data_IF_152295141230
#
_entry.id   IF_152295141230
#
_cell.length_a   1.000
_cell.length_b   1.000
_cell.length_c   1.000
_cell.angle_alpha   90.00
_cell.angle_beta   90.00
_cell.angle_gamma   90.00
#
_symmetry.space_group_name_H-M   'P 1'
#
loop_
_entity.id
_entity.type
_entity.pdbx_description
1 polymer ?
#
# COMPACT_ATOMS: atom_id res chain seq x y z
N UNK A 1 17.85 5.36 27.09
CA UNK A 1 17.43 5.69 25.86
C UNK A 1 16.35 4.79 26.04
N UNK A 2 15.23 4.98 26.29
CA UNK A 2 14.15 3.94 25.73
C UNK A 2 13.06 3.56 24.58
N UNK A 3 14.27 2.40 24.11
CA UNK A 3 13.86 2.06 23.34
C UNK A 3 12.12 1.62 23.16
N UNK A 4 11.34 2.79 22.49
CA UNK A 4 9.68 2.17 22.55
C UNK A 4 9.05 1.00 21.42
N UNK A 5 10.41 0.71 20.96
CA UNK A 5 10.48 -0.40 19.59
C UNK A 5 9.81 -1.70 20.18
N UNK A 6 9.75 -1.78 21.44
CA UNK A 6 9.42 -3.39 22.34
C UNK A 6 8.45 -3.64 21.52
N UNK A 7 6.96 -3.27 20.87
CA UNK A 7 6.21 -3.74 19.89
C UNK A 7 6.27 -4.33 18.35
N UNK A 8 7.15 -4.02 17.71
CA UNK A 8 7.31 -4.29 16.48
C UNK A 8 8.33 -5.16 16.45
N UNK A 9 9.37 -5.81 17.72
CA UNK A 9 10.54 -7.07 17.53
C UNK A 9 9.60 -8.17 18.29
N UNK A 10 8.55 -7.81 19.25
CA UNK A 10 7.83 -8.30 19.61
C UNK A 10 7.03 -9.34 18.76
N UNK A 11 6.59 -8.56 17.95
CA UNK A 11 5.75 -8.84 17.05
C UNK A 11 6.10 -9.82 16.08
N UNK A 12 7.50 -9.55 15.69
CA UNK A 12 8.41 -9.95 14.62
C UNK A 12 8.99 -12.02 15.43
N UNK A 13 9.44 -11.30 16.31
CA UNK A 13 9.89 -12.80 17.16
C UNK A 13 8.29 -13.54 17.53
N UNK A 14 7.18 -13.20 17.55
CA UNK A 14 6.03 -13.87 17.90
C UNK A 14 5.64 -14.50 16.06
N UNK A 15 5.85 -14.02 15.22
CA UNK A 15 5.57 -14.25 13.51
C UNK A 15 6.35 -15.33 13.31
N UNK A 16 7.44 -15.23 13.76
CA UNK A 16 8.54 -16.15 13.32
C UNK A 16 8.16 -17.74 14.25
N UNK A 17 7.76 -17.51 15.87
CA UNK A 17 7.53 -18.67 16.35
C UNK A 17 5.94 -18.96 15.81
N UNK A 18 5.09 -18.30 15.46
CA UNK A 18 3.90 -19.40 14.91
C UNK A 18 4.10 -19.77 13.23
N UNK A 19 4.94 -19.67 12.71
CA UNK A 19 5.04 -19.59 11.26
C UNK A 19 5.84 -21.36 11.69
N UNK A 20 6.80 -20.81 12.10
CA UNK A 20 7.37 -22.11 12.55
C UNK A 20 6.57 -23.35 12.93
N UNK A 21 5.91 -23.24 14.21
CA UNK A 21 4.64 -24.27 14.50
C UNK A 21 4.00 -24.48 13.65
N UNK A 22 2.93 -23.54 12.57
CA UNK A 22 2.45 -23.73 11.37
C UNK A 22 3.04 -24.93 10.64
N UNK A 23 4.48 -24.79 9.81
CA UNK A 23 5.18 -25.21 9.13
C UNK A 23 5.28 -26.83 9.75
N UNK A 24 5.72 -27.10 10.82
CA UNK A 24 5.85 -28.17 11.54
C UNK A 24 4.26 -29.03 11.61
N UNK A 25 3.19 -28.35 11.44
CA UNK A 25 2.19 -28.80 11.68
C UNK A 25 1.46 -29.49 9.99
N UNK A 26 1.90 -28.45 9.30
CA UNK A 26 1.27 -28.40 7.82
C UNK A 26 1.90 -28.85 7.07
N UNK A 27 3.30 -28.86 7.26
CA UNK A 27 4.52 -29.57 6.48
C UNK A 27 4.15 -29.17 4.58
N UNK A 28 4.22 -27.46 4.18
CA UNK A 28 3.88 -27.25 2.81
C UNK A 28 5.12 -27.34 1.66
N UNK A 29 4.48 -27.70 1.11
CA UNK A 29 5.71 -27.50 -0.33
C UNK A 29 5.96 -26.17 -0.45
N UNK A 30 5.44 -25.23 -0.38
CA UNK A 30 6.02 -23.65 -0.78
C UNK A 30 4.70 -22.50 0.42
N UNK A 31 5.64 -21.64 0.67
CA UNK A 31 5.16 -20.62 1.40
C UNK A 31 4.77 -19.26 0.33
N UNK A 32 3.53 -19.01 0.53
CA UNK A 32 3.36 -17.97 -0.54
C UNK A 32 2.92 -16.66 0.22
N UNK A 33 4.19 -15.60 -0.10
CA UNK A 33 4.23 -14.33 0.54
C UNK A 33 3.71 -13.32 -0.12
N UNK A 34 2.68 -12.27 0.66
CA UNK A 34 2.44 -11.30 -0.24
C UNK A 34 2.66 -9.73 0.55
N UNK A 35 3.62 -8.87 -0.03
CA UNK A 35 3.94 -7.68 0.61
C UNK A 35 5.18 -7.62 1.60
N UNK A 36 5.65 -6.88 2.11
CA UNK A 36 6.79 -5.88 3.02
C UNK A 36 6.88 -5.81 3.95
N UNK A 37 6.05 -5.94 4.61
CA UNK A 37 5.96 -5.72 6.60
C UNK A 37 6.77 -6.50 7.11
N UNK A 38 6.73 -6.02 8.32
CA UNK A 38 7.80 -6.85 9.24
C UNK A 38 7.15 -8.69 9.74
N UNK A 39 5.60 -8.08 10.28
CA UNK A 39 4.66 -9.29 10.51
C UNK A 39 4.77 -10.38 9.18
N UNK A 40 5.46 -10.02 8.22
CA UNK A 40 5.75 -11.09 6.83
C UNK A 40 6.90 -11.66 6.85
N UNK A 41 8.18 -10.37 6.69
CA UNK A 41 9.06 -11.06 7.34
C UNK A 41 9.40 -12.38 8.45
N UNK A 42 8.83 -12.03 9.49
CA UNK A 42 8.93 -13.36 10.37
C UNK A 42 8.49 -14.34 9.71
N UNK A 43 7.61 -14.37 8.54
CA UNK A 43 7.19 -15.59 7.96
C UNK A 43 8.26 -16.01 6.81
N UNK A 44 8.53 -15.11 6.55
CA UNK A 44 9.94 -15.51 5.20
C UNK A 44 11.09 -16.23 6.01
N UNK A 45 11.68 -15.63 7.50
CA UNK A 45 12.44 -16.25 8.43
C UNK A 45 12.25 -17.62 8.53
N UNK A 46 10.92 -17.84 9.02
CA UNK A 46 10.52 -18.96 9.68
C UNK A 46 10.86 -20.30 8.71
N UNK A 47 10.36 -19.70 6.89
CA UNK A 47 9.74 -20.57 5.87
C UNK A 47 11.66 -20.81 5.56
N UNK A 48 12.29 -20.11 5.47
CA UNK A 48 14.08 -20.38 4.92
C UNK A 48 14.27 -21.26 5.76
N UNK A 49 14.42 -20.94 7.19
CA UNK A 49 15.22 -21.06 8.31
C UNK A 49 14.45 -23.03 8.11
N UNK A 50 13.73 -23.48 7.40
CA UNK A 50 12.52 -24.48 7.63
C UNK A 50 12.97 -25.57 6.47
N UNK A 51 13.70 -24.57 5.28
CA UNK A 51 13.86 -25.28 4.27
C UNK A 51 12.54 -25.26 3.04
N UNK A 52 11.67 -24.27 3.53
CA UNK A 52 10.00 -24.60 2.89
C UNK A 52 10.57 -23.15 1.79
N UNK A 53 10.31 -23.68 0.02
CA UNK A 53 10.15 -22.37 -0.96
C UNK A 53 9.77 -21.49 -0.63
N UNK A 54 9.87 -20.48 -0.76
CA UNK A 54 9.25 -19.17 -0.68
C UNK A 54 8.83 -18.87 -2.30
N UNK A 55 7.68 -18.46 -2.31
CA UNK A 55 6.88 -17.44 -3.79
C UNK A 55 6.68 -16.55 -2.95
N UNK A 56 7.25 -15.08 -3.77
CA UNK A 56 7.26 -13.74 -3.01
C UNK A 56 6.76 -12.96 -4.17
N UNK A 57 5.30 -12.03 -3.70
CA UNK A 57 4.00 -11.20 -4.29
C UNK A 57 4.36 -10.02 -4.23
N UNK A 58 4.65 -8.97 -5.18
CA UNK A 58 4.86 -7.64 -4.87
C UNK A 58 6.68 -7.49 -4.58
N UNK A 59 7.55 -8.43 -4.78
CA UNK A 59 8.71 -7.87 -4.81
C UNK A 59 9.08 -6.72 -5.58
N UNK A 60 10.59 -6.10 -5.76
CA UNK A 60 11.25 -5.26 -6.21
C UNK A 60 10.51 -3.97 -6.69
N UNK A 61 9.81 -3.71 -5.96
CA UNK A 61 9.37 -2.51 -5.56
C UNK A 61 9.88 -1.53 -4.79
N UNK A 62 10.41 -0.11 -4.95
CA UNK A 62 10.74 0.57 -4.05
C UNK A 62 9.71 1.79 -3.02
N UNK A 63 10.33 1.85 -1.73
CA UNK A 63 9.38 2.90 -0.75
C UNK A 63 10.04 2.99 0.20
N UNK A 64 11.73 4.53 -0.14
CA UNK A 64 12.34 4.62 -0.18
C UNK A 64 12.21 5.55 1.65
N UNK A 65 11.04 5.99 1.89
CA UNK A 65 10.72 6.77 2.89
C UNK A 65 10.41 5.56 4.03
N UNK A 66 10.39 4.18 4.07
CA UNK A 66 9.89 3.16 4.95
C UNK A 66 10.63 2.06 5.33
N UNK A 67 10.60 2.15 6.15
CA UNK A 67 11.61 0.20 6.43
C UNK A 67 11.25 -0.75 5.71
N UNK A 68 10.17 -1.00 5.17
CA UNK A 68 9.48 -1.86 4.18
C UNK A 68 10.37 -2.24 2.70
N UNK A 69 10.60 -0.82 2.78
CA UNK A 69 11.89 -1.49 1.49
C UNK A 69 13.34 -2.70 1.59
N UNK A 70 13.56 -2.31 2.84
CA UNK A 70 14.76 -3.15 3.11
C UNK A 70 14.08 -4.29 3.50
N UNK A 71 12.66 -4.58 4.19
CA UNK A 71 11.95 -5.97 4.34
C UNK A 71 11.62 -6.42 2.88
N UNK A 72 11.14 -5.62 2.11
CA UNK A 72 10.78 -6.32 0.68
C UNK A 72 12.03 -6.83 -0.08
N UNK A 73 13.44 -6.09 0.12
CA UNK A 73 14.11 -6.94 -0.37
C UNK A 73 15.22 -7.94 0.19
N UNK A 74 14.91 -8.27 1.17
CA UNK A 74 15.30 -9.42 2.25
C UNK A 74 14.54 -10.43 1.96
N UNK A 75 13.27 -10.00 1.67
CA UNK A 75 12.20 -11.13 1.29
C UNK A 75 12.35 -11.84 0.19
N UNK A 76 12.77 -11.27 -1.10
CA UNK A 76 13.01 -11.28 -2.41
C UNK A 76 14.16 -12.19 -2.09
N UNK A 77 15.28 -11.83 -1.49
CA UNK A 77 16.54 -12.60 -1.61
C UNK A 77 16.51 -14.11 -0.66
N UNK A 78 15.17 -14.21 0.25
CA UNK A 78 14.95 -15.35 1.12
C UNK A 78 13.96 -16.17 -0.11
N UNK A 79 13.30 -15.76 -1.26
CA UNK A 79 11.98 -16.09 -2.38
C UNK A 79 13.38 -16.73 -3.32
N UNK A 80 12.20 -17.93 -3.86
CA UNK A 80 12.89 -18.83 -5.09
C UNK A 80 11.85 -18.78 -6.41
N UNK A 81 10.46 -18.24 -6.36
CA UNK A 81 9.56 -17.63 -7.05
C UNK A 81 9.18 -16.14 -6.74
N UNK A 82 9.42 -15.51 -7.81
CA UNK A 82 9.03 -13.76 -7.62
C UNK A 82 7.86 -13.30 -8.72
N UNK A 83 7.09 -12.62 -8.16
CA UNK A 83 5.64 -12.11 -9.37
C UNK A 83 5.78 -10.76 -8.54
N UNK A 84 6.63 -10.03 -9.26
CA UNK A 84 6.43 -8.40 -9.30
C UNK A 84 5.66 -7.83 -10.38
N UNK A 85 5.02 -6.78 -9.45
CA UNK A 85 3.62 -6.53 -10.59
C UNK A 85 3.95 -5.40 -11.87
N UNK A 86 5.17 -4.77 -12.04
CA UNK A 86 5.80 -3.97 -12.64
C UNK A 86 6.95 -4.50 -13.71
N UNK A 87 7.50 -4.47 -15.28
CA UNK A 87 8.69 -4.75 -15.63
C UNK A 87 9.73 -4.18 -14.81
N UNK A 88 9.64 -2.89 -14.54
CA UNK A 88 10.77 -2.21 -13.74
C UNK A 88 10.98 -2.68 -12.49
N UNK A 89 10.30 -3.43 -11.90
CA UNK A 89 10.38 -4.22 -10.58
C UNK A 89 10.42 -5.37 -10.86
N UNK A 90 10.59 -6.59 -12.17
CA UNK A 90 11.23 -7.49 -12.29
C UNK A 90 12.58 -7.03 -12.97
N UNK A 91 13.17 -6.00 -13.27
CA UNK A 91 14.44 -5.57 -13.30
C UNK A 91 15.49 -5.57 -12.03
N UNK A 92 14.75 -5.03 -11.01
CA UNK A 92 15.45 -4.69 -9.53
C UNK A 92 15.65 -5.73 -9.07
N UNK A 93 14.48 -6.86 -9.33
CA UNK A 93 14.86 -8.37 -8.26
C UNK A 93 15.73 -9.40 -9.52
N UNK A 94 16.44 -8.92 -10.48
CA UNK A 94 17.38 -9.40 -11.45
C UNK A 94 18.47 -8.62 -10.66
N UNK A 95 18.22 -7.55 -10.71
CA UNK A 95 19.51 -6.68 -10.28
C UNK A 95 20.11 -7.50 -8.59
N UNK A 96 18.87 -7.86 -7.90
CA UNK A 96 19.61 -8.18 -6.71
C UNK A 96 19.75 -9.73 -6.86
N UNK A 97 20.20 -10.24 -8.04
CA UNK A 97 20.91 -11.49 -8.42
C UNK A 97 19.99 -12.90 -8.34
N UNK A 98 19.15 -12.59 -9.01
CA UNK A 98 17.68 -13.24 -8.99
C UNK A 98 17.79 -13.67 -10.19
N UNK A 99 17.61 -15.59 -10.54
CA UNK A 99 17.41 -15.88 -11.90
C UNK A 99 16.21 -15.23 -12.92
N UNK A 100 16.07 -14.87 -13.42
CA UNK A 100 15.45 -14.37 -14.87
C UNK A 100 14.45 -15.39 -15.30
N UNK A 101 14.81 -16.58 -14.68
CA UNK A 101 13.33 -17.82 -14.99
C UNK A 101 12.71 -17.66 -13.65
N UNK A 102 12.85 -17.28 -12.78
CA UNK A 102 11.97 -17.45 -11.60
C UNK A 102 11.16 -16.11 -11.60
N UNK A 103 11.11 -14.83 -12.65
CA UNK A 103 10.64 -13.97 -12.14
C UNK A 103 9.44 -13.69 -13.30
N UNK A 104 8.24 -13.43 -12.69
CA UNK A 104 7.34 -13.48 -13.83
C UNK A 104 6.23 -12.22 -13.31
N UNK A 105 6.24 -11.44 -14.09
CA UNK A 105 4.87 -10.27 -13.96
C UNK A 105 4.28 -10.90 -14.65
N UNK A 106 2.72 -10.94 -13.73
CA UNK A 106 1.33 -11.39 -14.12
C UNK A 106 0.72 -10.17 -13.83
N UNK A 107 1.29 -9.32 -13.08
CA UNK A 107 0.23 -7.70 -12.72
C UNK A 107 0.23 -8.02 -11.15
N UNK A 108 -0.75 -6.42 -10.80
CA UNK A 108 -1.38 -6.50 -9.07
C UNK A 108 -2.23 -7.47 -9.03
N UNK A 109 -2.36 -7.88 -7.75
CA UNK A 109 -3.60 -9.02 -7.50
C UNK A 109 -4.47 -7.62 -6.89
N UNK A 110 -4.15 -6.44 -6.56
CA UNK A 110 -4.48 -5.65 -5.77
C UNK A 110 -5.43 -4.87 -7.26
N UNK A 111 -4.72 -4.68 -8.25
CA UNK A 111 -5.71 -3.90 -9.25
C UNK A 111 -6.77 -4.76 -10.18
N UNK A 112 -6.25 -6.00 -10.22
CA UNK A 112 -7.44 -7.34 -10.59
C UNK A 112 -8.48 -7.34 -9.83
N UNK A 113 -7.91 -7.37 -8.31
CA UNK A 113 -9.12 -7.29 -7.58
C UNK A 113 -10.33 -6.32 -7.73
N UNK A 114 -9.56 -5.45 -7.73
CA UNK A 114 -10.69 -3.83 -7.87
C UNK A 114 -11.57 -4.14 -9.52
N UNK A 115 -10.94 -4.61 -10.08
CA UNK A 115 -11.49 -4.80 -11.93
C UNK A 115 -12.29 -5.57 -11.53
N UNK A 116 -12.53 -6.71 -10.24
CA UNK A 116 -13.66 -7.83 -10.21
C UNK A 116 -14.82 -6.86 -9.16
N UNK A 117 -14.40 -6.17 -8.34
CA UNK A 117 -15.28 -5.95 -7.07
C UNK A 117 -16.64 -5.00 -7.42
N UNK A 118 -17.32 -5.55 -7.49
CA UNK A 118 -18.85 -5.04 -7.59
C UNK A 118 -18.61 -3.60 -6.52
N UNK A 119 -18.61 -2.69 -7.37
CA UNK A 119 -18.79 -1.24 -7.08
C UNK A 119 -20.12 -0.98 -6.63
N UNK A 120 -20.62 -0.44 -5.57
CA UNK A 120 -21.75 0.15 -4.87
C UNK A 120 -21.92 1.41 -5.39
N UNK A 121 -23.18 1.59 -5.66
CA UNK A 121 -23.82 3.19 -6.21
C UNK A 121 -23.73 3.80 -4.98
N UNK A 122 -23.60 5.26 -5.40
CA UNK A 122 -23.97 6.78 -4.50
C UNK A 122 -24.93 6.20 -3.87
N UNK A 123 -26.07 5.69 -3.74
CA UNK A 123 -27.35 6.04 -2.73
C UNK A 123 -27.44 4.62 -1.80
N UNK A 124 -26.37 3.61 -2.25
CA UNK A 124 -25.71 2.56 -1.40
C UNK A 124 -25.19 3.04 0.13
N UNK A 125 -23.93 3.75 -0.79
CA UNK A 125 -22.51 4.27 -0.02
C UNK A 125 -23.31 5.64 1.12
N UNK A 126 -24.64 6.25 1.05
CA UNK A 126 -25.15 7.11 1.42
C UNK A 126 -25.66 6.73 2.92
N UNK A 127 -26.92 5.49 2.22
CA UNK A 127 -26.96 4.53 3.23
C UNK A 127 -26.07 3.97 4.28
N UNK A 128 -25.35 3.36 3.82
CA UNK A 128 -23.97 2.61 4.71
C UNK A 128 -23.49 3.20 5.84
N UNK A 129 -22.84 4.56 4.69
CA UNK A 129 -22.43 5.51 5.82
C UNK A 129 -22.89 6.45 6.68
N UNK A 130 -24.27 6.49 6.44
CA UNK A 130 -25.24 7.13 7.14
C UNK A 130 -25.24 9.28 6.68
N UNK A 131 -24.36 9.13 5.60
CA UNK A 131 -24.03 10.76 4.88
C UNK A 131 -24.71 10.83 3.81
N UNK A 132 -24.99 12.22 3.63
CA UNK A 132 -25.30 13.01 2.10
C UNK A 132 -24.44 13.00 1.54
N UNK A 133 -23.84 12.27 0.44
CA UNK A 133 -22.64 12.64 -0.19
C UNK A 133 -22.71 13.49 -2.10
N UNK A 134 -23.94 14.91 -1.72
CA UNK A 134 -23.87 15.88 -2.26
C UNK A 134 -23.15 17.14 -2.30
N UNK A 135 -21.67 16.70 -2.00
CA UNK A 135 -20.93 17.75 -2.76
C UNK A 135 -19.47 16.69 -3.32
N UNK A 136 -18.88 17.27 -3.47
CA UNK A 136 -17.25 16.63 -4.25
C UNK A 136 -16.59 16.29 -2.95
N UNK A 137 -16.27 14.72 -3.36
CA UNK A 137 -15.40 13.41 -2.20
C UNK A 137 -14.56 13.96 -2.26
N UNK A 138 -13.42 14.23 -0.96
CA UNK A 138 -11.94 13.95 -1.14
C UNK A 138 -12.28 12.84 -0.04
N UNK A 139 -11.47 11.58 -0.64
CA UNK A 139 -10.95 10.33 0.38
C UNK A 139 -9.89 10.74 0.86
N UNK A 140 -9.30 10.77 2.33
CA UNK A 140 -8.03 11.16 2.72
C UNK A 140 -7.71 9.90 3.09
N UNK A 141 -6.32 9.75 3.10
CA UNK A 141 -5.24 8.54 4.04
C UNK A 141 -3.78 8.92 4.50
N UNK A 142 -3.64 9.38 6.01
CA UNK A 142 -2.30 9.65 6.18
C UNK A 142 -1.58 8.95 7.26
N UNK A 143 -0.53 8.34 7.04
CA UNK A 143 0.05 7.29 7.83
C UNK A 143 1.57 7.68 7.94
N UNK A 144 1.69 7.24 9.25
CA UNK A 144 3.18 8.07 9.93
C UNK A 144 4.15 7.32 9.05
N UNK A 145 5.58 8.39 8.60
CA UNK A 145 6.50 7.87 7.76
C UNK A 145 7.43 7.18 8.47
N UNK A 146 7.98 5.70 8.66
CA UNK A 146 9.22 5.51 9.72
C UNK A 146 9.95 5.51 9.62
N UNK A 147 10.60 6.34 8.76
CA UNK A 147 11.99 6.83 9.04
C UNK A 147 12.36 8.33 9.42
N UNK A 148 10.81 9.15 9.05
CA UNK A 148 11.03 10.07 9.42
C UNK A 148 10.26 11.06 11.38
N UNK A 149 11.27 10.84 11.92
CA UNK A 149 10.92 10.17 13.32
C UNK A 149 10.31 11.91 13.53
N UNK A 150 9.29 11.54 14.55
CA UNK A 150 8.41 13.21 15.33
C UNK A 150 7.88 14.41 14.29
N UNK A 151 8.04 13.75 12.86
CA UNK A 151 7.11 14.59 12.02
C UNK A 151 5.76 14.58 11.90
N UNK A 152 5.29 13.33 11.81
CA UNK A 152 4.12 13.17 11.68
C UNK A 152 2.70 14.23 11.95
N UNK A 153 3.30 15.48 13.15
CA UNK A 153 1.90 16.24 14.00
C UNK A 153 2.09 17.06 12.69
N UNK A 154 3.41 17.69 12.44
CA UNK A 154 3.59 18.78 11.83
C UNK A 154 2.86 18.71 9.91
N UNK A 155 3.35 17.15 9.55
CA UNK A 155 3.11 16.79 8.18
C UNK A 155 1.22 16.53 8.30
N UNK A 156 0.32 16.06 9.37
CA UNK A 156 -0.61 15.86 9.78
C UNK A 156 -1.88 17.64 9.80
N UNK A 157 -0.96 18.29 9.91
CA UNK A 157 -1.70 19.51 10.55
C UNK A 157 -1.30 20.63 9.00
N UNK A 158 -0.34 20.47 8.40
CA UNK A 158 -0.38 20.57 6.59
C UNK A 158 -1.41 20.31 6.00
N UNK A 159 -1.67 18.86 6.01
CA UNK A 159 -2.55 18.59 5.42
C UNK A 159 -4.17 18.97 5.14
N UNK A 160 -4.10 19.01 7.27
CA UNK A 160 -5.74 19.35 7.76
C UNK A 160 -5.83 20.93 7.23
N UNK A 161 -4.84 22.14 7.75
CA UNK A 161 -4.94 23.30 7.11
C UNK A 161 -5.45 23.42 5.51
N UNK A 162 -4.74 22.45 4.72
CA UNK A 162 -4.51 22.26 3.26
C UNK A 162 -6.53 22.16 3.34
N UNK A 163 -7.03 20.85 3.49
CA UNK A 163 -8.39 20.86 3.70
C UNK A 163 -9.36 21.53 4.63
N UNK A 164 -8.81 22.53 5.39
CA UNK A 164 -9.83 23.55 5.85
C UNK A 164 -9.67 24.90 5.28
N UNK A 165 -9.20 24.94 4.17
CA UNK A 165 -9.09 25.87 3.16
C UNK A 165 -10.36 25.48 1.87
N UNK A 166 -10.62 24.49 1.78
CA UNK A 166 -11.48 24.16 1.01
C UNK A 166 -12.90 24.05 1.15
N UNK A 167 -13.86 24.66 0.25
CA UNK A 167 -15.26 24.62 1.27
C UNK A 167 -15.73 23.96 -0.08
N UNK A 168 -17.16 23.46 0.26
CA UNK A 168 -17.86 22.62 -0.84
C UNK A 168 -17.23 21.21 -0.94
N UNK A 169 -16.40 20.64 -0.24
CA UNK A 169 -16.12 19.43 -0.24
C UNK A 169 -16.53 18.67 0.93
N UNK A 170 -17.00 17.08 0.91
CA UNK A 170 -17.30 16.14 2.20
C UNK A 170 -15.79 15.57 1.70
N UNK A 171 -15.07 15.88 3.10
CA UNK A 171 -13.71 14.66 3.24
C UNK A 171 -13.75 13.38 4.21
N UNK A 172 -13.93 12.49 3.21
CA UNK A 172 -13.61 11.30 4.45
C UNK A 172 -12.08 10.87 4.50
N UNK A 173 -11.83 10.62 5.97
CA UNK A 173 -10.59 10.06 6.26
C UNK A 173 -11.10 8.60 6.65
N UNK A 174 -9.93 8.06 6.67
CA UNK A 174 -9.68 6.48 7.45
C UNK A 174 -8.91 6.05 7.54
N UNK A 175 -8.32 5.56 8.92
CA UNK A 175 -7.21 5.74 9.86
C UNK A 175 -6.27 5.08 9.43
N UNK A 176 -4.77 5.65 9.87
CA UNK A 176 -3.45 5.73 9.46
C UNK A 176 -3.08 3.60 9.93
N UNK A 177 -2.34 3.01 9.79
CA UNK A 177 -1.77 1.93 10.31
C UNK A 177 -1.18 2.19 11.59
N UNK A 178 -1.47 1.21 12.01
CA UNK A 178 -0.84 0.44 13.45
C UNK A 178 1.27 0.86 13.44
N UNK A 179 1.58 2.48 12.71
CA UNK A 179 2.82 2.70 13.34
C UNK A 179 3.23 3.30 14.33
N UNK A 180 4.47 3.41 14.54
CA UNK A 180 5.17 4.32 15.60
C UNK A 180 4.17 5.73 15.07
N UNK A 181 3.89 6.58 15.88
CA UNK A 181 3.12 8.05 15.81
C UNK A 181 2.46 8.17 15.31
N UNK A 182 1.55 6.77 15.07
CA UNK A 182 -0.53 6.93 14.87
C UNK A 182 -1.08 7.74 15.67
N UNK A 183 -0.65 7.88 17.16
CA UNK A 183 -1.26 8.41 18.03
C UNK A 183 -1.55 10.10 17.29
N UNK A 184 -0.19 10.34 17.30
CA UNK A 184 -0.18 12.25 17.14
C UNK A 184 -0.91 11.97 16.29
N UNK A 185 -1.40 11.42 14.74
CA UNK A 185 -2.02 11.33 13.79
C UNK A 185 -3.60 11.88 14.08
N UNK A 186 -3.98 10.58 14.87
CA UNK A 186 -5.15 10.51 15.95
C UNK A 186 -5.90 11.47 16.18
N UNK A 187 -5.03 12.20 16.87
CA UNK A 187 -5.52 13.27 18.12
C UNK A 187 -4.86 14.16 17.10
N UNK A 188 -4.69 15.02 15.99
CA UNK A 188 -4.99 15.96 15.48
C UNK A 188 -5.80 15.86 14.55
N UNK A 189 -6.42 14.34 14.33
CA UNK A 189 -7.60 14.00 13.34
C UNK A 189 -9.07 14.82 14.01
N UNK A 190 -8.73 14.00 14.93
CA UNK A 190 -9.53 14.26 16.44
C UNK A 190 -10.20 16.05 16.35
N UNK A 191 -9.61 16.71 16.69
CA UNK A 191 -9.27 18.30 17.03
C UNK A 191 -10.20 18.25 15.54
N UNK A 192 -9.80 17.99 14.46
CA UNK A 192 -10.02 18.51 13.07
C UNK A 192 -11.61 18.05 12.72
N UNK A 193 -12.14 16.95 13.39
CA UNK A 193 -13.55 16.80 13.18
C UNK A 193 -14.45 17.54 13.89
N UNK A 194 -14.06 17.66 15.53
CA UNK A 194 -15.18 19.27 15.51
C UNK A 194 -15.38 20.02 15.27
N UNK A 195 -14.31 20.54 14.13
CA UNK A 195 -14.33 21.87 13.72
C UNK A 195 -15.24 22.10 12.46
N UNK A 196 -15.76 21.34 11.35
CA UNK A 196 -16.21 20.91 10.38
C UNK A 196 -17.61 20.22 10.48
N UNK A 197 -18.75 20.33 9.98
CA UNK A 197 -20.06 19.36 9.87
C UNK A 197 -19.81 17.92 8.83
N UNK A 198 -18.87 18.44 7.78
CA UNK A 198 -18.68 17.84 6.14
C UNK A 198 -17.40 16.84 6.24
N UNK A 199 -17.00 16.63 7.51
CA UNK A 199 -15.90 15.89 7.89
C UNK A 199 -16.28 14.90 8.79
N UNK A 200 -15.34 13.33 7.75
CA UNK A 200 -16.38 12.15 8.36
C UNK A 200 -14.69 11.51 9.05
N UNK A 201 -15.05 10.69 9.48
CA UNK A 201 -13.90 9.64 9.81
C UNK A 201 -14.12 8.13 10.45
N UNK A 202 -13.66 7.11 9.85
CA UNK A 202 -14.00 6.09 9.93
C UNK A 202 -12.32 5.13 10.24
N UNK A 203 -12.55 4.28 11.17
CA UNK A 203 -11.53 3.28 11.47
C UNK A 203 -10.89 2.57 10.66
N UNK A 204 -12.55 1.51 9.77
CA UNK A 204 -12.09 0.92 8.93
C UNK A 204 -13.70 1.46 8.02
N UNK A 205 -13.34 1.20 6.38
CA UNK A 205 -14.78 1.55 5.50
C UNK A 205 -14.66 0.05 5.17
N UNK A 206 -14.35 -1.21 4.82
CA UNK A 206 -13.61 -2.50 4.58
C UNK A 206 -13.86 -2.45 2.74
N UNK A 207 -12.90 -3.12 2.32
CA UNK A 207 -12.56 -2.90 0.61
C UNK A 207 -13.43 -2.28 0.25
N UNK A 208 -15.02 -2.94 0.03
CA UNK A 208 -16.16 -2.63 -1.09
C UNK A 208 -16.46 -1.13 -0.78
N UNK A 209 -16.48 -0.85 0.17
CA UNK A 209 -16.92 0.73 0.21
C UNK A 209 -15.80 1.67 0.13
N UNK A 210 -14.53 1.04 0.46
CA UNK A 210 -13.54 1.72 0.27
C UNK A 210 -13.17 2.47 -1.23
N UNK A 211 -12.80 1.00 -2.04
CA UNK A 211 -13.21 0.84 -3.08
C UNK A 211 -14.14 1.67 -4.16
N UNK A 212 -15.74 1.68 -4.03
CA UNK A 212 -16.90 1.80 -4.04
C UNK A 212 -16.73 4.05 -3.99
N UNK A 213 -16.26 4.08 -3.10
CA UNK A 213 -15.77 5.45 -2.73
C UNK A 213 -14.50 5.95 -3.67
N UNK A 214 -13.32 5.14 -3.56
CA UNK A 214 -12.39 6.11 -4.70
C UNK A 214 -12.52 5.65 -5.62
N UNK A 215 -13.53 5.41 -6.57
CA UNK A 215 -14.42 5.18 -7.51
C UNK A 215 -15.27 6.84 -8.17
N UNK A 216 -16.07 6.99 -6.53
CA UNK A 216 -16.50 8.58 -6.82
C UNK A 216 -16.45 9.51 -6.69
N UNK A 217 -14.74 9.49 -5.77
CA UNK A 217 -13.89 10.59 -5.19
C UNK A 217 -13.45 11.55 -6.24
N UNK A 218 -14.04 12.55 -6.12
CA UNK A 218 -13.18 13.82 -6.78
C UNK A 218 -12.12 14.00 -6.42
N UNK A 219 -11.00 13.53 -5.56
CA UNK A 219 -9.64 13.43 -5.03
C UNK A 219 -9.41 12.56 -3.94
N UNK A 220 -7.88 11.48 -3.98
CA UNK A 220 -7.50 10.96 -3.10
C UNK A 220 -6.53 11.85 -3.27
N UNK A 221 -6.29 11.83 -0.87
CA UNK A 221 -4.83 12.89 -1.02
C UNK A 221 -4.09 11.89 0.49
N UNK A 222 -3.28 12.22 0.52
CA UNK A 222 -2.63 11.26 1.68
C UNK A 222 -1.02 10.54 1.30
N UNK A 223 -0.82 9.86 1.56
CA UNK A 223 0.49 8.91 1.56
C UNK A 223 0.29 7.63 1.50
N UNK A 224 -0.88 7.23 1.68
CA UNK A 224 -1.53 5.46 0.97
C UNK A 224 -0.68 4.98 0.28
N UNK A 225 -0.26 3.70 0.07
CA UNK A 225 -0.35 2.89 -1.09
C UNK A 225 -1.34 2.79 -1.78
N UNK A 226 -2.37 2.53 -1.28
CA UNK A 226 -3.31 2.84 -2.66
C UNK A 226 -3.99 3.65 -3.33
N UNK A 227 -3.72 4.96 -2.88
CA UNK A 227 -3.41 6.15 -3.55
C UNK A 227 -2.51 5.68 -5.09
N UNK A 228 -1.49 4.99 -4.60
CA UNK A 228 -0.29 4.99 -5.61
C UNK A 228 -0.96 3.82 -6.96
N UNK A 229 -1.24 2.51 -5.90
CA UNK A 229 -1.31 1.45 -6.43
C UNK A 229 -2.78 1.42 -7.69
N UNK A 230 -3.88 1.53 -6.54
CA UNK A 230 -5.35 1.24 -6.58
C UNK A 230 -6.00 2.47 -7.70
N UNK A 231 -5.88 3.93 -7.09
CA UNK A 231 -6.90 4.93 -8.02
C UNK A 231 -6.18 5.32 -9.42
N UNK A 232 -5.35 3.97 -10.11
CA UNK A 232 -5.18 4.42 -11.64
C UNK A 232 -6.31 3.50 -12.29
N UNK A 233 -6.75 2.51 -11.26
CA UNK A 233 -8.17 1.54 -12.01
C UNK A 233 -9.09 2.51 -11.85
N UNK A 234 -9.49 4.00 -11.37
CA UNK A 234 -10.66 4.36 -12.01
C UNK A 234 -9.63 5.49 -12.41
N UNK A 235 -9.05 6.23 -12.56
CA UNK A 235 -8.28 7.21 -13.17
C UNK A 235 -8.53 8.41 -12.60
N UNK A 236 -8.94 8.12 -11.25
CA UNK A 236 -9.66 9.09 -9.61
C UNK A 236 -8.39 10.06 -9.44
N UNK A 237 -8.33 11.26 -9.23
CA UNK A 237 -6.85 12.47 -8.80
C UNK A 237 -6.49 11.76 -7.59
N UNK A 238 -5.37 11.67 -7.60
CA UNK A 238 -4.92 11.31 -6.68
C UNK A 238 -3.35 12.77 -6.24
N UNK A 239 -3.61 13.38 -5.03
CA UNK A 239 -2.18 13.96 -4.73
C UNK A 239 -1.42 12.79 -3.66
N UNK A 240 -0.21 12.22 -3.80
CA UNK A 240 0.74 11.46 -2.95
C UNK A 240 1.73 12.72 -1.74
N UNK A 241 1.51 13.02 -0.66
CA UNK A 241 2.16 13.86 -0.09
C UNK A 241 3.35 13.04 0.13
N UNK A 242 4.53 13.61 0.38
CA UNK A 242 5.48 13.48 0.95
C UNK A 242 6.48 11.85 0.22
N UNK A 243 7.62 11.38 1.28
CA UNK A 243 8.43 10.55 0.53
C UNK A 243 7.80 9.34 0.54
N UNK A 244 7.08 8.90 1.27
CA UNK A 244 6.86 7.39 1.85
C UNK A 244 6.45 6.48 0.34
N UNK A 245 6.07 7.00 -0.52
CA UNK A 245 5.86 6.38 -1.56
C UNK A 245 6.83 6.95 -2.90
N UNK A 246 8.42 7.09 -2.08
CA UNK A 246 9.04 7.50 -3.41
C UNK A 246 9.90 6.15 -4.12
N UNK A 247 9.78 6.17 -5.14
CA UNK A 247 10.44 5.23 -5.92
C UNK A 247 9.51 4.16 -6.43
N UNK A 248 8.20 4.08 -5.91
CA UNK A 248 7.19 3.78 -6.45
C UNK A 248 6.47 4.22 -8.39
N UNK A 249 6.55 3.66 -9.33
CA UNK A 249 6.04 4.13 -10.34
C UNK A 249 4.28 4.59 -10.26
N UNK A 250 4.40 5.94 -11.20
CA UNK A 250 3.53 6.55 -10.12
C UNK A 250 2.59 7.12 -11.73
N UNK A 251 1.35 6.57 -12.14
CA UNK A 251 0.81 7.17 -12.98
C UNK A 251 -0.02 8.45 -13.35
N UNK A 252 -0.25 8.76 -14.61
CA UNK A 252 -0.81 10.16 -14.79
C UNK A 252 -1.54 10.83 -14.12
N UNK A 253 -2.58 10.18 -13.41
CA UNK A 253 -3.62 10.76 -12.67
C UNK A 253 -3.28 10.97 -10.81
N UNK A 254 -1.98 11.19 -10.91
CA UNK A 254 -1.55 11.12 -9.33
C UNK A 254 -0.50 12.05 -9.97
N UNK A 255 -0.15 13.09 -8.80
CA UNK A 255 0.55 14.45 -8.38
C UNK A 255 1.47 13.96 -7.68
N UNK A 256 3.02 14.02 -6.82
CA UNK A 256 3.86 13.79 -5.53
C UNK A 256 3.86 15.22 -5.53
N UNK A 257 3.85 15.72 -4.41
CA UNK A 257 3.74 16.66 -3.44
C UNK A 257 4.84 16.47 -2.16
N UNK A 258 5.35 17.89 -1.69
CA UNK A 258 6.24 17.98 -0.51
C UNK A 258 5.00 17.89 1.05
N UNK A 259 5.13 18.16 1.92
CA UNK A 259 4.13 17.77 2.97
C UNK A 259 3.74 19.46 3.57
N UNK A 260 4.12 20.28 2.67
CA UNK A 260 4.14 21.72 3.15
C UNK A 260 2.74 22.18 2.19
N UNK A 261 1.61 23.02 2.92
CA UNK A 261 0.66 23.84 2.85
C UNK A 261 0.77 24.57 1.10
N UNK A 262 1.90 24.87 0.62
CA UNK A 262 1.98 25.32 -0.60
C UNK A 262 2.23 24.39 -1.71
N UNK A 263 3.03 23.69 -1.18
CA UNK A 263 3.09 22.05 -2.12
C UNK A 263 2.19 21.48 -2.65
N UNK A 264 1.10 21.22 -1.37
CA UNK A 264 -0.47 20.74 -1.45
C UNK A 264 -1.13 21.13 -2.08
N UNK A 265 -1.22 22.70 -2.03
CA UNK A 265 -2.15 23.90 -2.65
C UNK A 265 -1.88 24.04 -4.12
N UNK A 266 -0.17 23.92 -4.35
CA UNK A 266 0.19 23.47 -6.35
C UNK A 266 -0.64 22.44 -6.73
N UNK A 267 -0.24 21.25 -6.35
CA UNK A 267 -0.48 20.35 -6.50
C UNK A 267 -1.84 19.71 -6.86
N UNK A 268 -3.23 20.32 -5.59
CA UNK A 268 -3.64 20.53 -5.78
C UNK A 268 -4.90 21.36 -7.34
N UNK A 269 -3.98 22.35 -7.58
CA UNK A 269 -4.26 22.97 -8.70
C UNK A 269 -3.75 22.49 -9.67
N UNK A 270 -2.86 21.84 -10.30
CA UNK A 270 -2.29 21.41 -10.78
C UNK A 270 -3.17 19.72 -11.09
N UNK A 271 -3.77 19.09 -10.69
CA UNK A 271 -4.38 17.61 -10.27
C UNK A 271 -5.78 18.39 -11.01
N UNK A 272 -6.79 19.10 -10.55
CA UNK A 272 -8.10 19.15 -10.96
C UNK A 272 -7.73 19.40 -12.47
N UNK A 273 -6.87 19.98 -13.20
CA UNK A 273 -6.82 20.14 -14.28
C UNK A 273 -6.55 18.69 -15.48
N UNK A 274 -6.30 18.18 -14.82
CA UNK A 274 -5.64 16.34 -15.53
C UNK A 274 -6.97 15.56 -15.98
N UNK A 275 -7.06 14.82 -17.28
CA UNK A 275 -8.01 13.67 -17.22
C UNK A 275 -7.88 13.03 -16.70
N UNK A 276 -9.20 12.16 -16.38
CA UNK A 276 -9.70 11.20 -15.75
C UNK A 276 -8.58 9.90 -16.02
N UNK A 277 -9.34 9.64 -17.88
CA UNK A 277 -8.34 8.65 -18.40
C UNK A 277 -7.19 8.12 -18.15
N UNK A 278 -6.57 7.04 -17.92
CA UNK A 278 -5.51 6.98 -17.56
C UNK A 278 -5.33 5.18 -17.28
N UNK A 279 -4.20 4.36 -18.20
CA UNK A 279 -4.28 2.91 -18.01
C UNK A 279 -3.77 2.68 -16.57
N UNK A 280 -4.40 1.64 -15.87
CA UNK A 280 -3.54 1.02 -14.44
C UNK A 280 -2.19 0.06 -15.20
N UNK A 281 -1.20 0.46 -14.90
CA UNK A 281 0.39 0.05 -14.92
C UNK A 281 0.14 -0.78 -14.19
N UNK A 282 -0.25 -1.50 -13.47
CA UNK A 282 -0.16 -2.74 -12.27
C UNK A 282 -1.52 -3.46 -13.07
N UNK A 283 -2.15 -3.42 -14.07
CA UNK A 283 -3.28 -4.20 -13.99
C UNK A 283 -3.38 -5.58 -15.55
N UNK A 284 -2.84 -7.02 -15.48
CA UNK A 284 -3.04 -7.71 -16.20
C UNK A 284 -4.64 -8.49 -16.22
N UNK A 285 -4.76 -9.59 -17.09
CA UNK A 285 -5.54 -10.08 -17.07
C UNK A 285 -4.99 -11.43 -16.77
N UNK A 286 -6.20 -12.21 -15.99
CA UNK A 286 -6.38 -13.12 -15.32
C UNK A 286 -4.71 -13.54 -14.34
N UNK A 287 -4.61 -12.65 -13.32
CA UNK A 287 -3.54 -12.41 -12.37
C UNK A 287 -3.45 -13.25 -11.35
N UNK A 288 -4.21 -13.92 -10.65
CA UNK A 288 -4.63 -14.72 -9.88
C UNK A 288 -4.80 -16.00 -10.39
N UNK A 289 -5.29 -16.85 -11.33
CA UNK A 289 -4.80 -17.97 -12.20
C UNK A 289 -3.68 -18.43 -12.27
N UNK A 290 -2.96 -17.24 -12.86
CA UNK A 290 -1.03 -17.00 -13.63
C UNK A 290 -0.41 -17.48 -12.71
N UNK A 291 -0.48 -16.48 -11.63
CA UNK A 291 0.25 -16.85 -10.10
C UNK A 291 0.04 -18.20 -9.67
N UNK A 292 -1.31 -18.91 -9.22
CA UNK A 292 -1.72 -20.09 -8.80
C UNK A 292 -1.06 -21.26 -10.04
N UNK A 293 -1.52 -21.20 -10.84
CA UNK A 293 -0.54 -21.92 -11.80
C UNK A 293 0.80 -22.19 -12.06
N UNK A 294 1.64 -20.92 -11.43
CA UNK A 294 3.20 -20.92 -12.00
C UNK A 294 3.40 -21.45 -10.75
N UNK A 295 2.79 -21.42 -9.52
CA UNK A 295 3.19 -21.74 -7.79
C UNK A 295 3.08 -22.89 -8.27
N UNK A 296 2.36 -23.73 -8.50
CA UNK A 296 1.92 -25.27 -8.19
C UNK A 296 2.50 -26.11 -9.59
N UNK A 297 3.49 -25.47 -10.46
CA UNK A 297 4.05 -26.22 -11.55
C UNK A 297 5.53 -25.87 -11.58
N UNK A 298 5.83 -25.09 -10.83
CA UNK A 298 7.44 -24.64 -10.59
C UNK A 298 8.47 -25.74 -9.97
N UNK A 299 9.18 -25.95 -10.53
CA UNK A 299 9.92 -26.88 -9.68
C UNK A 299 10.31 -26.27 -8.23
N UNK A 300 10.66 -26.13 -7.75
CA UNK A 300 11.54 -25.71 -6.91
C UNK A 300 12.86 -26.57 -5.92
N UNK A 301 13.83 -25.04 -6.69
CA UNK A 301 15.01 -26.19 -6.52
C UNK A 301 15.79 -25.17 -5.04
N UNK A 302 16.01 -26.05 -3.86
CA UNK A 302 16.40 -25.32 -2.46
C UNK A 302 18.23 -24.67 -2.39
N UNK A 303 18.84 -24.82 -3.65
CA UNK A 303 20.23 -24.32 -4.33
C UNK A 303 19.43 -23.26 -5.01
N UNK A 304 19.66 -21.96 -4.06
CA UNK A 304 19.69 -20.65 -4.85
C UNK A 304 20.86 -20.28 -5.17
N UNK A 305 21.49 -20.25 -6.67
CA UNK A 305 22.06 -19.31 -7.31
C UNK A 305 22.17 -17.93 -7.34
N UNK A 306 23.38 -17.28 -7.25
CA UNK A 306 23.60 -15.67 -7.75
C UNK A 306 23.57 -15.56 -9.10
N UNK A 307 21.94 -14.69 -9.35
CA UNK A 307 22.53 -14.64 -10.94
C UNK A 307 23.52 -13.19 -11.02
N UNK A 308 24.50 -13.19 -12.00
CA UNK A 308 25.27 -12.72 -11.57
C UNK A 308 24.81 -11.47 -13.21
N UNK A 309 24.95 -10.17 -13.64
CA UNK A 309 24.51 -9.84 -14.56
C UNK A 309 25.74 -9.05 -15.65
#
# INVERSE_FOLDING_TARGET
KNFKDSNVSNYLIKSIKITRDVIKKVKPDVCVILGDRYEILGSAIASMISRIPIAHIHGGELTLGALDDSIRHSITKFSHLHFPIHDQYKKRIIQLGENPKSIFNFGGLGAHSISKTKVLKKEDLEKILKIKLNQKIILATFHPVTLEKYQSGNQIKNLIKFLNSLNNYIIIFTSPNFDNETQVIKKELIKFLKKKKNIYYFDSLGSQIYISLMKIAYLVIGNSSSGVLETPSFGTKTINIGNRQHGRIISPNIINCDYDFNSIKKAFNKIIKRSKKVPNPFLKKNTPNKIAKKILNFKYDLKKNFYDI
#
